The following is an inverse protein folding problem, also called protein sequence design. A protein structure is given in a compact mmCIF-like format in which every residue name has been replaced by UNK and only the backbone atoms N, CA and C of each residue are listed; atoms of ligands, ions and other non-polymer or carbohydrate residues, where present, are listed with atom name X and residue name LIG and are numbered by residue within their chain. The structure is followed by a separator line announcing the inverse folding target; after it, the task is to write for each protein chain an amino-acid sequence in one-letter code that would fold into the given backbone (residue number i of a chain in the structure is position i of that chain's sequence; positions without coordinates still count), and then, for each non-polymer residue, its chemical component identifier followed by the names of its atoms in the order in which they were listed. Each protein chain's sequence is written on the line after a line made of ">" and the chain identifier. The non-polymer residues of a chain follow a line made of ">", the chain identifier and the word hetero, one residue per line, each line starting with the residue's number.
data_IF_752815436186
#
_entry.id   IF_752815436186
#
_cell.length_a   1.000
_cell.length_b   1.000
_cell.length_c   1.000
_cell.angle_alpha   90.00
_cell.angle_beta   90.00
_cell.angle_gamma   90.00
#
_symmetry.space_group_name_H-M   'P 1'
#
loop_
_entity.id
_entity.type
_entity.pdbx_description
1 polymer ?
#
# COMPACT_ATOMS: atom_id res chain seq x y z
N UNK A 1 -8.10 -19.35 2.79
CA UNK A 1 -9.43 -19.66 2.47
C UNK A 1 -9.83 -20.86 2.52
N UNK A 2 -11.25 -21.60 2.74
CA UNK A 2 -11.42 -22.50 3.02
C UNK A 2 -12.05 -23.14 1.05
N UNK A 3 -11.87 -24.22 0.51
CA UNK A 3 -12.27 -24.58 -0.24
C UNK A 3 -13.77 -24.58 -1.17
N UNK A 4 -14.77 -23.65 -0.07
CA UNK A 4 -15.89 -23.38 -0.74
C UNK A 4 -15.37 -21.74 -1.33
N UNK A 5 -15.26 -20.99 -0.81
CA UNK A 5 -14.56 -19.86 -1.16
C UNK A 5 -14.18 -19.61 -2.54
N UNK A 6 -12.60 -20.71 -2.30
CA UNK A 6 -12.31 -20.80 -3.72
C UNK A 6 -12.98 -21.25 -4.93
N UNK A 7 -14.04 -22.02 -4.55
CA UNK A 7 -14.92 -23.11 -5.56
C UNK A 7 -16.06 -21.40 -6.28
N UNK A 8 -16.28 -20.55 -5.05
CA UNK A 8 -17.51 -19.46 -5.40
C UNK A 8 -16.47 -18.39 -6.15
N UNK A 9 -15.24 -18.19 -5.89
CA UNK A 9 -14.14 -17.10 -6.72
C UNK A 9 -13.84 -17.68 -8.44
N UNK A 10 -13.97 -19.51 -8.30
CA UNK A 10 -13.22 -19.79 -9.86
C UNK A 10 -14.86 -19.85 -10.48
N UNK A 11 -15.34 -19.67 -10.14
CA UNK A 11 -17.23 -19.42 -11.06
C UNK A 11 -16.57 -18.58 -11.82
N UNK A 12 -16.68 -17.39 -11.22
CA UNK A 12 -16.87 -16.07 -11.88
C UNK A 12 -15.74 -16.35 -12.85
N UNK A 13 -14.53 -16.80 -13.42
CA UNK A 13 -13.60 -17.30 -14.39
C UNK A 13 -13.40 -18.59 -15.26
N UNK A 14 -14.36 -19.24 -14.38
CA UNK A 14 -14.26 -20.25 -15.13
C UNK A 14 -15.82 -20.87 -16.09
N UNK A 15 -16.03 -19.56 -17.41
CA UNK A 15 -16.99 -19.38 -18.21
C UNK A 15 -17.07 -19.86 -19.28
N UNK A 16 -17.93 -19.75 -20.42
CA UNK A 16 -17.33 -19.73 -21.73
C UNK A 16 -17.12 -18.67 -22.40
N UNK A 17 -16.28 -17.86 -21.85
CA UNK A 17 -16.44 -15.83 -22.10
C UNK A 17 -15.02 -16.30 -21.91
N UNK A 18 -13.67 -16.59 -22.72
CA UNK A 18 -12.56 -16.19 -22.19
C UNK A 18 -11.80 -14.67 -22.32
N UNK A 19 -12.13 -13.65 -22.48
CA UNK A 19 -12.09 -12.36 -22.55
C UNK A 19 -12.64 -11.92 -20.82
N UNK A 20 -13.65 -12.53 -20.49
CA UNK A 20 -14.61 -12.49 -19.27
C UNK A 20 -12.91 -12.93 -18.22
N UNK A 21 -13.19 -14.10 -18.61
CA UNK A 21 -12.25 -14.68 -17.70
C UNK A 21 -10.82 -14.56 -17.20
N UNK A 22 -10.36 -13.74 -18.30
CA UNK A 22 -8.99 -13.15 -18.47
C UNK A 22 -8.53 -11.76 -17.47
N UNK A 23 -10.22 -11.00 -17.87
CA UNK A 23 -10.33 -10.09 -16.29
C UNK A 23 -10.42 -10.13 -15.22
N UNK A 24 -11.41 -11.37 -14.68
CA UNK A 24 -11.98 -11.41 -13.52
C UNK A 24 -11.14 -12.31 -12.95
N UNK A 25 -10.44 -12.69 -13.71
CA UNK A 25 -8.56 -13.68 -12.95
C UNK A 25 -7.64 -12.41 -13.05
N UNK A 26 -7.54 -11.97 -13.85
CA UNK A 26 -6.66 -10.61 -13.15
C UNK A 26 -7.26 -9.83 -12.58
N UNK A 27 -8.48 -9.18 -11.60
CA UNK A 27 -8.79 -8.25 -10.71
C UNK A 27 -8.55 -9.57 -9.70
N UNK A 28 -9.08 -10.28 -9.75
CA UNK A 28 -8.95 -11.33 -8.51
C UNK A 28 -7.74 -11.38 -7.64
N UNK A 29 -6.64 -11.88 -8.98
CA UNK A 29 -5.15 -11.26 -8.61
C UNK A 29 -5.12 -10.33 -7.60
N UNK A 30 -5.35 -9.47 -8.40
CA UNK A 30 -4.51 -7.90 -7.86
C UNK A 30 -5.34 -7.62 -6.14
N UNK A 31 -6.19 -8.27 -6.37
CA UNK A 31 -6.83 -8.24 -4.99
C UNK A 31 -6.35 -8.96 -3.96
N UNK A 32 -6.27 -10.24 -4.49
CA UNK A 32 -5.41 -11.27 -3.23
C UNK A 32 -3.93 -10.09 -2.58
N UNK A 33 -3.27 -9.83 -4.12
CA UNK A 33 -2.29 -9.50 -3.86
C UNK A 33 -2.17 -7.71 -2.66
N UNK A 34 -3.08 -7.45 -3.16
CA UNK A 34 -3.33 -5.69 -2.27
C UNK A 34 -3.85 -6.17 -0.78
N UNK A 35 -4.49 -7.20 -0.67
CA UNK A 35 -5.34 -7.93 0.95
C UNK A 35 -6.21 -6.19 0.84
N UNK A 36 -6.66 -5.35 -0.16
CA UNK A 36 -7.61 -4.43 0.00
C UNK A 36 -9.01 -4.44 0.44
N UNK A 37 -9.24 -6.11 0.35
CA UNK A 37 -10.80 -6.37 0.30
C UNK A 37 -11.01 -7.32 1.60
N UNK A 38 -11.75 -7.77 2.31
CA UNK A 38 -11.86 -8.39 3.58
C UNK A 38 -12.34 -9.85 3.09
N UNK A 39 -13.52 -9.36 1.63
CA UNK A 39 -14.25 -10.50 1.17
C UNK A 39 -13.85 -10.48 -0.19
N UNK A 40 -12.82 -10.65 -0.91
CA UNK A 40 -12.28 -11.09 -2.15
C UNK A 40 -13.20 -11.24 -3.34
N UNK A 41 -14.84 -11.70 -2.76
CA UNK A 41 -15.88 -12.06 -4.14
C UNK A 41 -16.72 -10.74 -3.89
N UNK A 42 -16.92 -9.71 -3.18
CA UNK A 42 -17.39 -8.43 -3.55
C UNK A 42 -17.03 -7.91 -4.16
N UNK A 43 -15.50 -7.82 -4.89
CA UNK A 43 -15.27 -6.48 -5.92
C UNK A 43 -15.59 -7.75 -7.52
N UNK A 44 -15.13 -8.87 -7.28
CA UNK A 44 -16.28 -9.64 -8.43
C UNK A 44 -17.39 -9.47 -8.62
N UNK A 45 -18.17 -9.58 -7.62
CA UNK A 45 -19.96 -9.65 -7.73
C UNK A 45 -20.16 -8.31 -8.23
N UNK A 46 -19.47 -7.05 -7.94
CA UNK A 46 -19.69 -6.13 -8.08
C UNK A 46 -19.14 -5.78 -9.74
N UNK A 47 -18.43 -6.41 -9.85
CA UNK A 47 -17.78 -6.29 -11.41
C UNK A 47 -18.74 -6.87 -12.80
N UNK A 48 -19.02 -8.21 -12.19
CA UNK A 48 -20.36 -8.56 -12.91
C UNK A 48 -21.73 -8.41 -12.53
N UNK A 49 -21.94 -7.41 -12.27
CA UNK A 49 -23.38 -6.90 -11.99
C UNK A 49 -23.65 -5.84 -12.92
N UNK A 50 -22.09 -4.53 -12.79
CA UNK A 50 -21.77 -3.50 -13.54
C UNK A 50 -21.99 -3.82 -14.91
N UNK A 51 -21.61 -5.42 -15.42
CA UNK A 51 -21.94 -5.37 -16.82
C UNK A 51 -23.38 -5.70 -16.92
N UNK A 52 -24.02 -6.41 -16.28
CA UNK A 52 -25.38 -6.83 -16.79
C UNK A 52 -26.31 -4.94 -16.65
N UNK A 53 -25.93 -4.55 -15.40
CA UNK A 53 -26.49 -3.05 -15.54
C UNK A 53 -26.41 -2.45 -16.84
N UNK A 54 -25.19 -2.20 -17.14
CA UNK A 54 -24.90 -1.40 -18.55
C UNK A 54 -25.62 -2.60 -19.85
N UNK A 55 -25.73 -3.58 -19.93
CA UNK A 55 -25.87 -4.28 -20.83
C UNK A 55 -27.58 -4.07 -20.89
N UNK A 56 -28.29 -4.43 -19.67
CA UNK A 56 -29.62 -3.67 -19.64
C UNK A 56 -29.92 -2.46 -20.39
N UNK A 57 -29.40 -1.08 -19.48
CA UNK A 57 -29.36 -0.05 -19.58
C UNK A 57 -28.51 0.46 -20.44
N UNK A 58 -28.16 0.53 -21.53
CA UNK A 58 -26.98 1.18 -22.74
C UNK A 58 -27.80 2.21 -23.13
N UNK A 59 -29.27 2.20 -23.39
CA UNK A 59 -29.73 3.40 -24.32
C UNK A 59 -30.09 4.53 -22.95
N UNK A 60 -29.85 4.21 -22.06
CA UNK A 60 -29.98 5.45 -21.09
C UNK A 60 -28.46 5.38 -20.07
N UNK A 61 -27.19 5.88 -20.63
CA UNK A 61 -26.15 5.52 -19.85
C UNK A 61 -26.10 6.54 -18.71
N UNK A 62 -26.60 7.56 -18.32
CA UNK A 62 -26.49 8.16 -17.23
C UNK A 62 -27.41 7.24 -16.07
N UNK A 63 -28.61 6.73 -16.22
CA UNK A 63 -28.93 5.56 -15.42
C UNK A 63 -28.42 4.97 -14.91
N UNK A 64 -27.60 4.41 -16.20
CA UNK A 64 -27.38 2.45 -16.11
C UNK A 64 -25.93 3.12 -15.09
N UNK A 65 -24.87 3.97 -15.49
CA UNK A 65 -23.76 4.63 -14.17
C UNK A 65 -24.16 4.99 -12.70
N UNK A 66 -25.50 5.47 -12.31
CA UNK A 66 -26.18 5.62 -11.48
C UNK A 66 -26.42 4.49 -10.57
N UNK A 67 -27.43 3.78 -11.37
CA UNK A 67 -27.69 2.37 -10.60
C UNK A 67 -26.26 1.48 -10.26
N UNK A 68 -25.52 1.58 -10.94
CA UNK A 68 -24.14 0.89 -10.60
C UNK A 68 -23.58 1.73 -9.44
N UNK A 69 -23.35 3.07 -9.72
CA UNK A 69 -23.45 3.31 -8.33
C UNK A 69 -23.98 3.33 -6.83
N UNK A 70 -24.82 3.01 -7.10
CA UNK A 70 -26.08 2.99 -6.22
C UNK A 70 -25.93 1.37 -5.68
N UNK A 71 -25.20 0.35 -6.23
CA UNK A 71 -24.71 -0.52 -6.30
C UNK A 71 -23.54 -1.59 -5.64
N UNK A 72 -22.74 -0.10 -5.77
CA UNK A 72 -21.68 -0.06 -4.79
C UNK A 72 -21.74 0.81 -3.36
N UNK A 73 -22.66 1.31 -3.79
CA UNK A 73 -23.04 1.93 -2.01
C UNK A 73 -23.86 1.46 -1.46
N UNK A 74 -24.04 0.39 -1.96
CA UNK A 74 -25.22 -0.55 -0.87
C UNK A 74 -23.74 -1.88 0.11
N UNK A 75 -22.14 -2.07 -0.72
CA UNK A 75 -21.87 -2.48 -0.29
C UNK A 75 -20.85 -1.91 1.11
N UNK A 76 -20.40 -2.31 2.05
CA UNK A 76 -19.66 -2.06 2.78
C UNK A 76 -18.26 -1.78 2.62
N UNK A 77 -17.98 -0.90 1.33
CA UNK A 77 -16.56 -1.05 1.08
C UNK A 77 -16.16 1.00 1.12
N UNK A 78 -15.23 1.28 1.04
CA UNK A 78 -14.82 2.60 1.24
C UNK A 78 -14.80 3.24 -0.37
N UNK A 79 -14.20 4.42 0.09
CA UNK A 79 -14.04 5.05 -1.39
C UNK A 79 -12.85 4.43 -2.17
N UNK A 80 -11.84 3.95 -1.45
CA UNK A 80 -10.82 3.25 -2.29
C UNK A 80 -10.57 2.22 -3.05
N UNK A 81 -11.29 1.40 -2.17
CA UNK A 81 -11.84 0.14 -2.65
C UNK A 81 -13.36 0.57 -3.67
N UNK A 82 -13.91 1.74 -3.47
CA UNK A 82 -15.21 1.93 -4.63
C UNK A 82 -14.22 2.48 -6.12
N UNK A 83 -13.41 3.43 -5.99
CA UNK A 83 -12.57 3.47 -7.20
C UNK A 83 -11.88 2.28 -7.81
N UNK A 84 -11.33 1.37 -7.33
CA UNK A 84 -10.45 0.11 -7.71
C UNK A 84 -11.46 -0.58 -8.31
N UNK A 85 -12.72 -0.71 -8.07
CA UNK A 85 -13.51 -1.34 -8.97
C UNK A 85 -14.51 -0.81 -9.99
N UNK A 86 -14.66 0.69 -9.86
CA UNK A 86 -14.88 1.68 -10.95
C UNK A 86 -13.96 1.43 -12.05
N UNK A 87 -12.38 2.01 -11.46
CA UNK A 87 -11.28 1.50 -12.85
C UNK A 87 -11.24 -0.06 -13.62
N UNK A 88 -11.60 -1.15 -12.83
CA UNK A 88 -11.64 -1.87 -13.06
C UNK A 88 -12.79 -2.50 -14.18
N UNK A 89 -14.06 -1.76 -13.78
CA UNK A 89 -15.08 -1.76 -14.58
C UNK A 89 -14.78 -0.51 -16.27
N UNK A 90 -14.40 0.20 -15.72
CA UNK A 90 -14.11 1.08 -16.93
C UNK A 90 -12.62 0.76 -17.98
N UNK A 91 -11.90 -0.11 -17.08
CA UNK A 91 -10.84 -1.02 -18.21
C UNK A 91 -11.54 -1.88 -19.34
N UNK A 92 -12.55 -2.89 -18.50
CA UNK A 92 -13.27 -3.96 -19.03
C UNK A 92 -14.29 -3.17 -20.10
N UNK A 93 -15.12 -2.45 -19.43
CA UNK A 93 -15.77 -1.30 -21.00
C UNK A 93 -15.28 -0.92 -22.12
N UNK A 94 -13.99 -0.23 -21.50
CA UNK A 94 -13.33 0.10 -22.70
C UNK A 94 -12.46 -0.78 -23.76
N UNK A 95 -11.99 -2.27 -23.40
CA UNK A 95 -11.33 -2.71 -24.63
C UNK A 95 -12.28 -4.25 -24.54
N UNK A 96 -13.58 -3.75 -24.32
CA UNK A 96 -14.38 -5.13 -24.38
C UNK A 96 -15.83 -4.78 -25.93
N UNK A 97 -15.87 -5.83 -26.70
CA UNK A 97 -17.20 -5.14 -27.69
C UNK A 97 -18.42 -5.67 -27.00
N UNK A 98 -19.56 -5.15 -27.42
CA UNK A 98 -20.79 -5.29 -27.01
C UNK A 98 -21.57 -5.22 -28.28
N UNK A 99 -22.28 -6.66 -28.75
CA UNK A 99 -22.66 -7.09 -29.39
C UNK A 99 -23.86 -6.48 -30.10
N UNK A 100 -24.32 -4.88 -29.05
CA UNK A 100 -25.76 -4.67 -29.19
C UNK A 100 -25.68 -3.10 -28.66
N UNK A 101 -24.81 -2.81 -28.13
CA UNK A 101 -24.50 -1.90 -27.07
C UNK A 101 -23.45 -0.67 -27.61
N UNK A 102 -23.96 0.11 -27.81
CA UNK A 102 -23.12 1.31 -27.92
C UNK A 102 -22.56 1.78 -26.30
N UNK A 103 -21.44 1.62 -26.34
CA UNK A 103 -21.09 1.97 -24.84
C UNK A 103 -20.19 3.03 -24.81
N UNK A 104 -19.67 4.31 -25.86
CA UNK A 104 -19.10 5.59 -25.78
C UNK A 104 -19.71 6.57 -24.42
N UNK A 105 -20.95 6.47 -24.57
CA UNK A 105 -21.29 7.42 -23.23
C UNK A 105 -21.31 7.13 -22.06
N UNK A 106 -21.26 5.79 -21.99
CA UNK A 106 -20.66 4.78 -20.66
C UNK A 106 -19.52 5.01 -19.95
N UNK A 107 -18.78 5.02 -21.00
CA UNK A 107 -17.22 4.98 -20.81
C UNK A 107 -17.29 6.83 -20.54
N UNK A 108 -17.10 7.30 -21.02
CA UNK A 108 -16.92 8.57 -20.86
C UNK A 108 -17.85 9.42 -19.43
N UNK A 109 -19.13 9.07 -19.37
CA UNK A 109 -19.49 9.03 -17.99
C UNK A 109 -18.08 8.19 -16.50
N UNK A 110 -18.24 6.76 -16.82
CA UNK A 110 -17.80 5.46 -15.73
C UNK A 110 -16.30 6.64 -15.76
N UNK A 111 -15.72 7.48 -16.53
CA UNK A 111 -14.15 8.29 -16.81
C UNK A 111 -14.59 9.61 -16.05
N UNK A 112 -15.28 9.57 -16.08
CA UNK A 112 -15.85 11.11 -15.61
C UNK A 112 -15.88 10.62 -13.39
N UNK A 113 -16.77 9.56 -13.31
CA UNK A 113 -16.95 9.46 -12.00
C UNK A 113 -15.67 9.17 -11.48
N UNK A 114 -14.43 7.94 -12.50
CA UNK A 114 -13.37 7.90 -11.72
C UNK A 114 -12.59 8.66 -11.58
N UNK A 115 -13.02 9.65 -12.18
CA UNK A 115 -11.63 10.60 -11.63
C UNK A 115 -12.28 11.57 -10.81
N UNK A 116 -13.42 11.54 -10.68
CA UNK A 116 -13.74 12.25 -9.52
C UNK A 116 -13.81 11.63 -8.05
N UNK A 117 -13.45 10.24 -8.01
CA UNK A 117 -13.52 9.54 -6.97
C UNK A 117 -11.62 9.43 -6.94
N UNK A 118 -10.87 9.52 -7.82
CA UNK A 118 -9.73 9.51 -7.97
C UNK A 118 -9.27 11.38 -6.99
N UNK A 119 -10.16 12.11 -7.45
CA UNK A 119 -9.73 13.18 -6.34
C UNK A 119 -10.41 13.69 -5.03
N UNK A 120 -11.12 12.63 -4.79
CA UNK A 120 -11.81 12.42 -3.54
C UNK A 120 -10.71 11.91 -2.69
N UNK A 121 -10.23 10.43 -3.35
CA UNK A 121 -9.17 9.79 -2.70
C UNK A 121 -7.86 10.42 -2.39
N UNK A 122 -7.84 11.54 -3.11
CA UNK A 122 -5.92 12.10 -2.70
C UNK A 122 -6.41 12.92 -2.10
N UNK A 123 -7.82 13.42 -1.39
CA UNK A 123 -7.87 14.78 -0.43
C UNK A 123 -7.92 14.24 0.85
N UNK A 124 -7.66 12.41 0.67
CA UNK A 124 -7.35 11.66 2.34
C UNK A 124 -5.90 12.06 2.35
N UNK A 125 -6.06 11.96 4.23
CA UNK A 125 -4.26 12.08 4.68
C UNK A 125 -3.78 10.93 4.47
N UNK A 126 -4.64 9.80 4.53
CA UNK A 126 -4.07 8.69 3.98
C UNK A 126 -3.45 7.91 2.74
N UNK A 127 -3.87 8.96 1.88
CA UNK A 127 -3.39 8.34 0.23
C UNK A 127 -2.26 9.10 0.21
N UNK A 128 -2.19 10.76 0.84
CA UNK A 128 -0.82 11.15 0.51
C UNK A 128 0.33 10.43 1.49
N UNK A 129 0.81 9.32 1.60
CA UNK A 129 2.07 8.62 1.97
C UNK A 129 2.31 8.40 0.41
N UNK A 130 3.93 9.15 -0.09
CA UNK A 130 3.96 8.57 -1.25
C UNK A 130 5.05 6.78 -1.06
N UNK A 131 5.01 6.32 -2.04
CA UNK A 131 5.26 5.02 -2.03
C UNK A 131 6.52 4.83 -1.33
N UNK A 132 7.10 5.54 -1.20
CA UNK A 132 8.62 6.02 -0.71
C UNK A 132 8.73 5.97 1.38
N UNK A 133 7.12 6.49 1.67
CA UNK A 133 7.01 6.16 3.08
C UNK A 133 6.25 5.36 3.79
N UNK A 134 5.66 4.46 2.92
CA UNK A 134 4.89 3.17 3.02
C UNK A 134 5.52 1.95 3.43
N UNK A 135 7.17 2.12 2.74
CA UNK A 135 8.07 1.15 2.94
C UNK A 135 9.38 1.22 3.43
N UNK A 136 9.94 2.91 3.83
CA UNK A 136 10.29 2.70 4.90
C UNK A 136 9.82 2.72 6.39
N UNK A 137 8.52 3.09 6.53
CA UNK A 137 7.63 2.60 7.60
C UNK A 137 7.57 1.28 8.25
N UNK A 138 7.26 0.35 6.89
CA UNK A 138 6.96 -0.96 6.62
C UNK A 138 8.30 -1.75 7.24
N UNK A 139 9.37 -1.28 7.10
CA UNK A 139 11.16 -1.98 7.18
C UNK A 139 11.29 -1.23 8.50
N UNK A 140 11.18 -0.30 9.37
CA UNK A 140 10.91 0.18 10.08
C UNK A 140 10.26 -0.94 11.16
N UNK A 141 8.88 -0.62 10.85
CA UNK A 141 8.17 -1.62 11.96
C UNK A 141 8.70 -3.03 12.14
N UNK A 142 9.42 -3.67 10.91
CA UNK A 142 10.07 -4.76 10.32
C UNK A 142 10.94 -4.94 11.35
N UNK A 143 11.93 -4.31 10.85
CA UNK A 143 13.42 -4.11 11.80
C UNK A 143 13.36 -3.60 13.52
N UNK A 144 12.34 -3.21 13.68
CA UNK A 144 11.59 -3.30 15.29
C UNK A 144 11.42 -4.40 16.17
N UNK A 145 10.59 -4.88 15.85
CA UNK A 145 9.82 -6.25 15.96
C UNK A 145 10.77 -7.42 15.94
N UNK A 146 11.76 -7.78 15.10
CA UNK A 146 13.16 -8.22 14.82
C UNK A 146 14.26 -7.95 16.16
N UNK A 147 14.39 -6.64 16.54
CA UNK A 147 15.03 -6.10 17.66
C UNK A 147 14.52 -6.36 18.81
N UNK A 148 12.97 -6.07 18.66
CA UNK A 148 12.04 -6.41 19.91
C UNK A 148 12.85 -7.57 20.69
N UNK A 149 12.79 -9.09 19.23
CA UNK A 149 12.65 -10.20 19.69
C UNK A 149 14.09 -11.01 20.02
N UNK A 150 15.18 -9.81 19.65
CA UNK A 150 16.45 -10.31 19.74
C UNK A 150 16.84 -10.52 20.53
N UNK A 151 16.23 -10.68 22.03
CA UNK A 151 17.15 -11.13 23.62
C UNK A 151 16.34 -12.56 23.40
N UNK A 152 14.90 -13.00 22.90
CA UNK A 152 14.55 -14.83 22.34
C UNK A 152 15.61 -14.95 21.68
N UNK A 153 15.14 -14.94 20.44
CA UNK A 153 16.30 -15.24 19.16
C UNK A 153 17.88 -15.56 19.91
N UNK A 154 18.42 -14.83 20.95
CA UNK A 154 19.69 -14.84 21.04
C UNK A 154 19.79 -16.06 22.33
N UNK A 155 18.72 -16.84 22.93
CA UNK A 155 18.61 -17.41 23.93
C UNK A 155 18.73 -18.94 22.71
N UNK A 156 18.60 -19.00 21.80
CA UNK A 156 18.43 -20.45 21.00
C UNK A 156 19.54 -20.63 20.33
N UNK A 157 20.63 -19.43 20.67
CA UNK A 157 21.72 -19.54 20.29
C UNK A 157 22.44 -20.19 20.65
N UNK A 158 23.68 -21.38 20.24
CA UNK A 158 24.87 -21.87 21.23
C UNK A 158 25.68 -20.90 21.75
N UNK A 159 26.04 -20.85 22.99
CA UNK A 159 27.11 -20.27 23.67
C UNK A 159 27.93 -19.53 23.20
N UNK A 160 29.27 -20.57 22.05
CA UNK A 160 29.86 -19.49 21.39
C UNK A 160 29.40 -18.67 20.40
N UNK A 161 28.33 -18.68 19.89
CA UNK A 161 27.88 -17.88 19.14
C UNK A 161 27.24 -16.59 19.86
N UNK A 162 26.30 -16.96 20.49
CA UNK A 162 25.53 -16.01 21.47
C UNK A 162 26.76 -14.88 21.81
N UNK A 163 27.74 -15.17 22.43
CA UNK A 163 29.11 -14.67 22.56
C UNK A 163 29.82 -13.70 21.47
N UNK A 164 30.02 -14.16 20.10
CA UNK A 164 30.24 -13.44 19.38
C UNK A 164 29.13 -12.23 18.41
N UNK A 165 27.76 -12.80 18.87
CA UNK A 165 26.85 -11.59 18.35
C UNK A 165 26.71 -10.83 19.49
N UNK A 166 27.13 -11.25 20.93
CA UNK A 166 26.78 -9.77 21.53
C UNK A 166 28.30 -9.05 21.48
N UNK A 167 29.42 -9.48 20.81
CA UNK A 167 30.96 -8.91 20.62
C UNK A 167 30.54 -8.07 19.81
N UNK A 168 29.72 -8.09 18.56
CA UNK A 168 29.51 -7.53 17.76
C UNK A 168 28.14 -6.60 17.82
N UNK A 169 27.77 -6.19 18.94
CA UNK A 169 26.39 -5.23 19.14
C UNK A 169 27.39 -4.24 20.44
N UNK A 170 27.76 -4.72 21.06
CA UNK A 170 28.47 -3.85 21.93
C UNK A 170 29.06 -2.53 22.00
N UNK A 171 29.89 -2.13 20.50
CA UNK A 171 29.79 -0.93 19.94
C UNK A 171 28.53 -0.16 19.34
N UNK A 172 27.38 -0.45 19.69
CA UNK A 172 26.40 -0.07 18.89
C UNK A 172 25.39 0.66 19.87
N UNK A 173 26.29 0.04 21.31
CA UNK A 173 25.32 0.19 22.93
C UNK A 173 26.43 1.38 24.05
N UNK A 174 27.72 0.82 23.52
CA UNK A 174 28.58 1.42 24.52
C UNK A 174 28.88 2.99 23.99
N UNK A 175 28.50 4.11 24.46
CA UNK A 175 29.47 5.52 24.53
C UNK A 175 30.79 5.31 23.08
N UNK A 176 30.69 6.40 22.50
CA UNK A 176 32.06 5.95 21.60
C UNK A 176 32.91 7.57 23.09
N UNK A 177 34.27 5.96 22.73
CA UNK A 177 35.47 7.04 24.03
C UNK A 177 36.30 8.17 22.64
N UNK A 178 36.02 9.09 23.10
CA UNK A 178 36.62 9.85 22.79
C UNK A 178 38.58 9.72 22.76
N UNK A 179 39.25 9.70 21.98
CA UNK A 179 40.53 10.11 22.90
C UNK A 179 40.72 11.30 23.63
N UNK A 180 41.48 10.92 24.87
CA UNK A 180 41.32 12.38 25.14
C UNK A 180 42.74 12.71 25.77
N UNK A 181 43.32 13.79 24.95
CA UNK A 181 44.80 13.93 25.32
C UNK A 181 45.11 14.16 26.94
N UNK A 182 45.97 13.76 27.05
CA UNK A 182 46.78 13.95 28.70
C UNK A 182 46.66 14.91 29.20
N UNK A 183 46.34 15.92 28.59
CA UNK A 183 46.45 17.81 29.10
C UNK A 183 45.33 18.33 29.53
N UNK A 184 44.11 17.24 28.87
CA UNK A 184 42.67 17.94 29.44
C UNK A 184 42.36 17.52 30.79
N UNK A 185 42.07 19.11 31.68
CA UNK A 185 41.68 18.61 32.55
C UNK A 185 42.76 19.72 33.69
N UNK A 186 44.11 19.75 33.18
CA UNK A 186 45.13 20.41 33.79
C UNK A 186 45.24 21.78 33.73
N UNK A 187 45.66 22.60 34.89
CA UNK A 187 45.23 23.85 34.88
C UNK A 187 45.87 24.95 33.58
N UNK A 188 45.37 25.56 32.70
CA UNK A 188 45.99 26.41 31.79
C UNK A 188 47.09 27.42 32.56
N UNK A 189 47.90 26.94 32.35
CA UNK A 189 49.89 27.32 32.83
C UNK A 189 49.59 28.90 31.39
N UNK A 190 48.95 29.99 32.31
CA UNK A 190 49.11 31.64 31.77
C UNK A 190 50.56 31.68 32.51
N UNK A 191 51.17 31.52 31.20
CA UNK A 191 52.24 32.41 30.95
C UNK A 191 52.08 33.75 30.60
N UNK A 192 52.19 34.37 31.85
CA UNK A 192 52.49 36.60 32.15
C UNK A 192 53.75 36.42 31.87
N UNK A 193 53.84 37.16 30.30
CA UNK A 193 54.89 37.32 30.22
C UNK A 193 53.94 38.60 29.56
N UNK A 194 54.20 39.36 31.03
CA UNK A 194 54.28 41.26 30.57
C UNK A 194 55.53 42.08 29.81
N UNK A 195 54.90 42.23 29.03
CA UNK A 195 55.74 43.09 27.75
C UNK A 195 55.53 44.26 27.92
N UNK A 196 55.81 45.30 29.27
CA UNK A 196 55.28 46.88 28.66
C UNK A 196 55.56 47.23 27.88
N UNK A 197 54.61 48.15 27.26
CA UNK A 197 54.76 49.08 25.97
C UNK A 197 55.11 50.31 26.42
N UNK A 198 56.63 51.06 26.61
CA UNK A 198 56.85 51.85 26.74
C UNK A 198 57.22 52.85 25.10
N UNK A 199 56.28 53.88 24.93
CA UNK A 199 56.59 54.52 23.94
C UNK A 199 57.90 55.12 23.53
N UNK A 200 58.48 54.89 22.55
CA UNK A 200 58.53 56.14 21.46
C UNK A 200 59.16 55.76 20.31
#
# INVERSE_FOLDING_TARGET
>A
MNTKQVQALESYFKTENEHWNGYAFEMICEVLQKGNFENPETPLKLFSQSIDIFTEHFETPLKAVQLFEAETDKQKIDTIQKLFVFEWVLKYVKYSEFEKADTDEIKDLLKSQTERLKVEVNKQPEYNKPLVGSIRDTLKDLMQKELEQLPETLKDLEPVQRLNVLCKLIPYVLPKVEAVHSEKGEPETVNKTTFSGYQW
#
